data_IF_909827316698
#
_entry.id   IF_909827316698
#
_cell.length_a   1.000
_cell.length_b   1.000
_cell.length_c   1.000
_cell.angle_alpha   90.00
_cell.angle_beta   90.00
_cell.angle_gamma   90.00
#
_symmetry.space_group_name_H-M   'P 1'
#
loop_
_entity.id
_entity.type
_entity.pdbx_description
1 polymer ?
#
# COMPACT_ATOMS: atom_id res chain seq x y z
N UNK A 1 10.29 32.68 47.11
CA UNK A 1 12.26 32.65 46.59
C UNK A 1 12.25 31.25 46.96
N UNK A 2 11.80 30.43 46.22
CA UNK A 2 13.26 28.94 46.41
C UNK A 2 12.52 27.80 44.89
N UNK A 3 13.35 28.37 44.39
CA UNK A 3 13.41 27.69 42.78
C UNK A 3 12.95 26.48 42.50
N UNK A 4 12.05 26.05 41.89
CA UNK A 4 12.03 24.52 41.36
C UNK A 4 12.71 24.15 40.87
N UNK A 5 13.60 23.47 40.95
CA UNK A 5 14.84 22.85 39.99
C UNK A 5 14.22 22.25 38.78
N UNK A 6 13.86 22.58 37.84
CA UNK A 6 13.93 21.76 36.84
C UNK A 6 15.06 20.92 36.72
N UNK A 7 14.72 19.84 36.99
CA UNK A 7 15.76 18.87 36.31
C UNK A 7 14.94 18.37 35.10
N UNK A 8 16.05 18.92 34.09
CA UNK A 8 15.86 18.69 32.47
C UNK A 8 16.67 17.42 31.81
N UNK A 9 15.93 16.21 32.24
CA UNK A 9 17.28 15.42 32.20
C UNK A 9 16.84 14.91 30.27
N UNK A 10 17.31 15.88 29.67
CA UNK A 10 17.61 15.21 28.20
C UNK A 10 17.82 14.28 28.21
N UNK A 11 16.73 13.75 27.27
CA UNK A 11 16.82 12.10 27.37
C UNK A 11 18.01 11.78 25.87
N UNK A 12 18.99 10.85 27.12
CA UNK A 12 19.96 10.02 26.18
C UNK A 12 19.21 9.46 24.44
N UNK A 13 19.84 9.92 23.89
CA UNK A 13 19.48 9.37 22.59
C UNK A 13 19.59 8.05 22.38
N UNK A 14 19.92 7.29 22.56
CA UNK A 14 20.24 5.57 22.93
C UNK A 14 19.00 5.22 23.30
N UNK A 15 18.26 5.72 24.10
CA UNK A 15 16.75 5.58 24.82
C UNK A 15 16.05 4.96 23.78
N UNK A 16 15.95 6.49 23.07
CA UNK A 16 15.08 6.93 22.38
C UNK A 16 14.94 6.70 20.76
N UNK A 17 16.20 6.09 20.07
CA UNK A 17 16.35 5.20 18.69
C UNK A 17 17.37 3.81 18.94
N UNK A 18 16.90 3.24 17.78
CA UNK A 18 17.87 2.12 17.33
C UNK A 18 17.84 2.43 16.07
N UNK A 19 19.83 2.60 15.70
CA UNK A 19 19.72 2.49 14.16
C UNK A 19 19.94 0.87 13.33
N UNK A 20 19.04 1.17 12.80
CA UNK A 20 19.22 -0.33 11.73
C UNK A 20 19.67 0.47 10.04
N UNK A 21 21.03 -0.22 10.32
CA UNK A 21 22.17 0.10 9.04
C UNK A 21 22.21 -1.16 8.28
N UNK A 22 21.51 -0.98 7.17
CA UNK A 22 21.82 -2.21 5.76
C UNK A 22 22.44 -1.88 5.32
N UNK A 23 23.20 -3.47 4.57
CA UNK A 23 24.15 -3.29 3.51
C UNK A 23 24.53 -4.63 3.24
N UNK A 24 25.04 -4.84 1.31
CA UNK A 24 24.69 -5.71 0.59
C UNK A 24 25.46 -5.93 -0.01
N UNK A 25 25.90 -7.60 -1.06
CA UNK A 25 27.11 -7.63 -1.36
C UNK A 25 27.33 -6.38 -2.97
N UNK A 26 28.24 -5.73 -2.48
CA UNK A 26 29.31 -4.86 -3.74
C UNK A 26 30.55 -4.71 -4.75
N UNK A 27 30.16 -4.78 -5.64
CA UNK A 27 31.90 -4.84 -6.19
C UNK A 27 33.15 -4.41 -5.35
N UNK A 28 33.34 -3.52 -4.53
CA UNK A 28 34.65 -3.19 -3.60
C UNK A 28 34.41 -3.84 -2.57
N UNK A 29 33.86 -4.83 -2.12
CA UNK A 29 34.12 -6.19 -1.21
C UNK A 29 35.31 -7.02 -1.40
N UNK A 30 36.55 -6.79 -0.43
CA UNK A 30 36.09 -6.91 0.73
C UNK A 30 36.27 -5.47 1.44
N UNK A 31 36.29 -4.30 1.02
CA UNK A 31 36.96 -3.55 1.63
C UNK A 31 35.51 -2.65 2.03
N UNK A 32 35.46 -1.68 3.64
CA UNK A 32 34.84 -1.47 4.21
C UNK A 32 34.39 0.22 4.14
N UNK A 33 35.62 0.82 3.26
CA UNK A 33 35.78 2.37 2.84
C UNK A 33 34.32 2.95 2.42
N UNK A 34 33.26 2.78 2.08
CA UNK A 34 31.87 3.04 1.90
C UNK A 34 31.29 2.88 2.81
N UNK A 35 31.13 2.11 3.58
CA UNK A 35 30.80 2.07 5.30
C UNK A 35 31.90 2.95 6.15
N UNK A 36 32.89 3.02 5.97
CA UNK A 36 33.37 3.75 7.19
C UNK A 36 33.29 5.38 6.82
N UNK A 37 32.59 6.01 5.00
CA UNK A 37 32.39 6.90 4.96
C UNK A 37 31.52 7.24 5.60
N UNK A 38 30.40 6.52 5.62
CA UNK A 38 29.06 7.00 6.00
C UNK A 38 29.18 6.84 7.92
N UNK A 39 29.43 6.38 8.50
CA UNK A 39 30.31 5.97 9.55
C UNK A 39 30.40 7.71 10.02
N UNK A 40 31.51 8.10 9.54
CA UNK A 40 32.43 9.28 9.20
C UNK A 40 31.27 10.43 9.66
N UNK A 41 30.27 10.33 8.65
CA UNK A 41 29.12 11.36 8.42
C UNK A 41 27.90 11.11 9.61
N UNK A 42 28.17 10.26 10.23
CA UNK A 42 27.30 9.90 11.76
C UNK A 42 27.93 11.47 12.93
N UNK A 43 29.30 11.78 12.73
CA UNK A 43 29.96 13.08 13.53
C UNK A 43 28.76 14.45 13.32
N UNK A 44 28.17 14.19 12.33
CA UNK A 44 27.30 15.23 12.02
C UNK A 44 25.45 15.18 12.75
N UNK A 45 25.44 14.30 13.43
CA UNK A 45 24.39 13.74 14.38
C UNK A 45 25.02 14.04 15.73
N UNK A 46 25.21 14.78 16.55
CA UNK A 46 25.59 14.80 17.86
C UNK A 46 25.14 13.52 18.60
N UNK A 47 25.26 12.76 19.31
CA UNK A 47 24.73 11.32 20.03
C UNK A 47 24.71 10.25 19.47
N UNK A 48 24.45 10.26 17.70
CA UNK A 48 23.95 9.53 17.06
C UNK A 48 24.72 7.98 17.18
N UNK A 49 26.22 8.17 17.41
CA UNK A 49 27.00 7.05 17.69
C UNK A 49 26.80 6.23 19.21
N UNK A 50 26.28 6.82 19.88
CA UNK A 50 26.23 6.39 21.05
C UNK A 50 24.89 5.30 20.93
N UNK A 51 24.05 5.79 19.62
CA UNK A 51 22.80 4.57 19.99
C UNK A 51 22.62 3.05 19.45
N UNK A 52 21.88 2.38 20.09
CA UNK A 52 22.05 0.94 19.57
C UNK A 52 21.91 1.10 18.52
N UNK A 53 22.45 -0.22 17.63
CA UNK A 53 23.09 -0.23 16.30
C UNK A 53 22.44 -2.12 16.13
N UNK A 54 22.15 -1.71 14.76
CA UNK A 54 21.45 -3.35 14.29
C UNK A 54 22.28 -3.48 12.87
N UNK A 55 23.29 -3.81 12.62
CA UNK A 55 23.66 -4.33 10.98
C UNK A 55 23.09 -5.60 10.48
N UNK A 56 22.58 -5.36 9.08
CA UNK A 56 21.70 -6.72 8.71
C UNK A 56 22.40 -6.56 7.31
N UNK A 57 22.50 -7.69 6.85
CA UNK A 57 23.13 -8.34 5.54
C UNK A 57 22.05 -9.34 4.55
N UNK A 58 21.30 -8.73 3.98
CA UNK A 58 20.34 -9.10 2.81
C UNK A 58 20.42 -10.46 2.74
N UNK A 59 21.71 -11.09 2.31
CA UNK A 59 22.26 -12.64 1.89
C UNK A 59 22.34 -12.01 0.06
N UNK A 60 23.03 -13.47 -0.07
CA UNK A 60 22.99 -13.46 -1.77
C UNK A 60 22.22 -14.48 -2.55
N UNK A 61 22.32 -14.82 -3.66
CA UNK A 61 22.75 -16.48 -4.19
C UNK A 61 23.48 -16.54 -5.11
N UNK A 62 24.33 -17.55 -4.78
CA UNK A 62 25.36 -17.90 -5.75
C UNK A 62 24.83 -18.30 -7.16
N UNK A 63 25.61 -18.34 -8.05
CA UNK A 63 25.29 -18.25 -9.47
C UNK A 63 26.73 -19.45 -9.48
N UNK A 64 26.15 -19.83 -11.00
CA UNK A 64 27.27 -21.18 -11.55
C UNK A 64 28.36 -20.71 -11.80
N UNK A 65 29.28 -21.26 -12.12
CA UNK A 65 30.74 -21.00 -12.28
C UNK A 65 30.31 -20.55 -14.13
N UNK A 66 31.23 -19.45 -14.58
CA UNK A 66 31.04 -18.65 -16.09
C UNK A 66 29.18 -18.20 -15.96
N UNK A 67 28.73 -17.64 -15.17
CA UNK A 67 27.80 -16.81 -15.00
C UNK A 67 28.22 -15.59 -14.76
N UNK A 68 27.88 -14.44 -15.15
CA UNK A 68 28.29 -12.97 -14.75
C UNK A 68 27.71 -12.77 -13.22
N UNK A 69 28.30 -12.18 -12.59
CA UNK A 69 28.23 -11.49 -11.54
C UNK A 69 27.20 -10.04 -11.70
N UNK A 70 25.82 -10.39 -11.05
CA UNK A 70 25.05 -9.55 -11.22
C UNK A 70 24.53 -8.82 -9.48
N UNK A 71 25.66 -7.79 -9.10
CA UNK A 71 25.50 -7.32 -7.77
C UNK A 71 23.84 -6.48 -7.02
N UNK A 72 23.19 -5.85 -8.17
CA UNK A 72 21.88 -5.37 -7.76
C UNK A 72 20.72 -6.12 -7.49
N UNK A 73 20.96 -7.57 -8.29
CA UNK A 73 20.50 -8.95 -7.82
C UNK A 73 21.15 -10.08 -6.58
N UNK A 74 22.20 -9.14 -6.21
CA UNK A 74 22.50 -10.19 -5.27
C UNK A 74 22.86 -11.59 -5.79
N UNK A 75 23.11 -11.93 -7.15
CA UNK A 75 23.77 -13.22 -7.78
C UNK A 75 25.35 -12.63 -8.33
N UNK A 76 26.02 -13.51 -7.16
CA UNK A 76 27.29 -13.00 -7.22
C UNK A 76 28.08 -14.64 -6.95
N UNK A 77 29.20 -14.56 -7.49
CA UNK A 77 30.19 -15.83 -7.93
C UNK A 77 31.01 -16.55 -6.54
N UNK A 78 31.01 -17.73 -6.68
CA UNK A 78 31.51 -18.04 -5.17
C UNK A 78 33.01 -17.61 -5.02
N UNK A 79 34.04 -16.81 -5.55
CA UNK A 79 34.69 -15.86 -5.13
C UNK A 79 34.22 -14.66 -4.87
N UNK A 80 33.28 -14.08 -5.09
CA UNK A 80 32.44 -12.91 -4.90
C UNK A 80 31.80 -12.81 -3.37
N UNK A 81 31.74 -14.18 -3.01
CA UNK A 81 31.07 -14.69 -1.83
C UNK A 81 31.80 -14.50 -0.50
N UNK A 82 33.19 -15.56 -1.31
CA UNK A 82 34.25 -15.39 -0.07
C UNK A 82 34.60 -14.04 0.67
N UNK A 83 34.58 -12.79 -0.68
CA UNK A 83 34.86 -11.44 -0.48
C UNK A 83 33.54 -10.83 0.46
N UNK A 84 32.17 -10.82 0.19
CA UNK A 84 31.36 -10.53 1.35
C UNK A 84 31.59 -11.06 2.53
N UNK A 85 32.07 -12.21 2.75
CA UNK A 85 31.97 -12.86 4.35
C UNK A 85 32.95 -11.94 4.82
N UNK A 86 34.29 -12.22 4.02
CA UNK A 86 35.33 -11.21 5.12
C UNK A 86 35.01 -9.53 4.97
N UNK A 87 34.14 -9.26 4.16
CA UNK A 87 33.60 -7.96 3.90
C UNK A 87 32.29 -7.72 5.65
N UNK A 88 31.40 -8.77 5.79
CA UNK A 88 30.69 -8.83 6.76
C UNK A 88 31.50 -8.93 8.10
N UNK A 89 32.84 -9.97 8.70
CA UNK A 89 33.57 -9.43 9.44
C UNK A 89 34.11 -8.53 9.61
N UNK A 90 34.76 -7.74 8.66
CA UNK A 90 35.68 -6.17 8.26
C UNK A 90 34.51 -5.51 9.13
N UNK A 91 33.21 -5.19 8.55
CA UNK A 91 31.86 -4.24 8.86
C UNK A 91 31.78 -4.50 10.25
N UNK A 92 31.29 -5.22 10.90
CA UNK A 92 31.62 -5.88 12.05
C UNK A 92 32.43 -5.44 13.11
N UNK A 93 33.75 -5.70 13.01
CA UNK A 93 34.46 -5.31 13.54
C UNK A 93 34.73 -3.35 13.22
N UNK A 94 34.22 -3.16 12.33
CA UNK A 94 33.99 -1.46 12.15
C UNK A 94 33.71 -0.69 12.77
N UNK A 95 32.11 -1.28 13.15
CA UNK A 95 30.98 -0.76 14.10
C UNK A 95 31.46 -1.15 15.57
N UNK A 96 32.30 -2.00 15.80
CA UNK A 96 32.88 -2.04 17.23
C UNK A 96 33.90 -0.70 17.76
N UNK A 97 34.45 -0.36 16.94
CA UNK A 97 35.40 0.40 16.75
C UNK A 97 34.41 1.95 16.81
N UNK A 98 34.19 2.43 15.84
CA UNK A 98 33.11 3.55 15.63
C UNK A 98 31.96 4.19 16.83
N UNK A 99 31.97 2.65 16.79
CA UNK A 99 30.62 2.90 18.26
C UNK A 99 31.19 2.79 19.76
N UNK A 100 32.51 2.62 19.51
CA UNK A 100 32.91 2.60 21.14
C UNK A 100 33.07 1.34 21.67
N UNK A 101 32.58 0.17 21.52
CA UNK A 101 32.44 -0.80 22.33
C UNK A 101 33.99 -1.10 23.10
N UNK A 102 33.94 -1.24 24.48
CA UNK A 102 35.04 -1.77 25.08
C UNK A 102 35.59 -3.56 24.71
N UNK A 103 36.59 -3.61 25.14
CA UNK A 103 37.14 -5.00 25.17
C UNK A 103 36.54 -5.68 26.07
N UNK A 104 35.84 -5.39 26.68
CA UNK A 104 35.12 -5.98 27.93
C UNK A 104 33.67 -6.29 27.92
N UNK A 105 33.39 -6.26 26.11
CA UNK A 105 32.00 -6.86 25.76
C UNK A 105 31.70 -8.23 25.61
N UNK A 106 30.64 -8.42 25.92
CA UNK A 106 29.87 -9.19 25.94
C UNK A 106 29.23 -10.17 24.27
N UNK A 107 30.03 -11.12 24.35
CA UNK A 107 29.60 -11.38 23.00
C UNK A 107 28.44 -12.88 22.82
N UNK A 108 26.92 -12.70 22.67
CA UNK A 108 26.39 -13.75 21.93
C UNK A 108 25.92 -13.92 20.86
N UNK A 109 26.04 -15.31 20.59
CA UNK A 109 25.44 -15.75 18.86
C UNK A 109 24.40 -16.65 19.04
N UNK A 110 23.77 -16.56 18.15
CA UNK A 110 22.37 -17.29 18.36
C UNK A 110 22.53 -17.27 16.62
N UNK A 111 21.32 -18.36 16.41
CA UNK A 111 20.62 -18.96 15.11
C UNK A 111 19.48 -18.77 15.26
N UNK A 112 18.68 -18.07 14.14
CA UNK A 112 17.01 -18.14 14.33
C UNK A 112 16.35 -18.51 13.02
N UNK A 113 15.82 -19.67 12.68
CA UNK A 113 14.83 -19.69 11.54
C UNK A 113 13.28 -19.31 11.18
N UNK A 114 13.25 -18.59 10.75
CA UNK A 114 11.73 -17.95 9.94
C UNK A 114 11.34 -18.23 8.73
N UNK A 115 9.65 -18.07 8.87
CA UNK A 115 9.77 -18.24 7.22
C UNK A 115 9.64 -16.81 6.46
N UNK A 116 10.02 -17.03 4.81
CA UNK A 116 10.01 -16.01 3.97
C UNK A 116 9.00 -16.26 3.14
N UNK A 117 8.08 -17.63 3.03
CA UNK A 117 6.80 -17.91 2.38
C UNK A 117 6.35 -19.42 2.58
N UNK A 118 5.18 -18.93 2.17
CA UNK A 118 4.51 -20.68 2.95
C UNK A 118 4.50 -21.77 2.93
N UNK A 119 6.10 -22.05 2.51
CA UNK A 119 6.60 -23.30 2.44
C UNK A 119 8.36 -22.90 2.17
N UNK A 120 8.90 -21.87 2.56
CA UNK A 120 10.38 -21.81 2.71
C UNK A 120 10.54 -20.89 3.72
N UNK A 121 11.31 -21.37 4.33
CA UNK A 121 12.31 -20.81 5.76
C UNK A 121 13.39 -20.50 5.31
N UNK A 122 14.10 -19.45 6.14
CA UNK A 122 15.20 -19.15 6.24
C UNK A 122 15.92 -18.72 7.46
N UNK A 123 17.73 -18.67 7.58
CA UNK A 123 18.43 -19.31 8.74
C UNK A 123 19.18 -17.58 8.86
N UNK A 124 18.88 -16.95 9.86
CA UNK A 124 20.31 -15.84 10.03
C UNK A 124 20.68 -16.01 11.08
N UNK A 125 21.89 -16.18 11.49
CA UNK A 125 23.12 -16.08 12.43
C UNK A 125 23.13 -14.68 12.37
N UNK A 126 22.85 -14.36 13.81
CA UNK A 126 22.93 -13.44 15.08
C UNK A 126 23.60 -13.35 16.20
N UNK A 127 24.33 -12.30 16.02
CA UNK A 127 25.95 -11.86 16.70
C UNK A 127 25.50 -10.69 17.33
N UNK A 128 25.13 -10.81 19.12
CA UNK A 128 24.92 -9.62 19.50
C UNK A 128 26.23 -9.15 20.45
N UNK A 129 26.61 -8.04 20.36
CA UNK A 129 28.26 -7.35 21.77
C UNK A 129 27.14 -6.53 22.75
N UNK A 130 27.08 -6.77 23.70
CA UNK A 130 26.60 -5.72 24.63
C UNK A 130 28.08 -5.11 25.32
N UNK A 131 28.28 -4.22 25.69
CA UNK A 131 29.27 -3.07 26.59
C UNK A 131 28.84 -3.34 28.01
N UNK A 132 28.72 -3.60 29.01
CA UNK A 132 28.57 -3.92 30.21
C UNK A 132 28.43 -2.94 31.24
N UNK A 133 29.82 -1.99 30.55
CA UNK A 133 30.18 -0.59 31.13
C UNK A 133 29.43 0.51 30.48
N UNK A 134 29.04 1.01 29.02
CA UNK A 134 28.84 1.55 28.04
C UNK A 134 26.97 1.83 28.32
N UNK A 135 26.57 0.40 28.65
CA UNK A 135 25.29 -0.36 27.45
C UNK A 135 25.00 -0.15 26.36
N UNK A 136 26.45 0.11 25.77
CA UNK A 136 26.02 0.02 23.83
C UNK A 136 25.79 -1.63 23.66
N UNK A 137 25.18 -1.23 22.55
CA UNK A 137 24.21 -2.41 22.17
C UNK A 137 24.78 -2.96 20.52
N UNK A 138 25.67 -3.82 19.89
CA UNK A 138 25.68 -3.61 18.60
C UNK A 138 25.53 -5.51 18.15
N UNK A 139 23.83 -4.95 17.36
CA UNK A 139 23.77 -6.63 17.03
C UNK A 139 24.02 -6.72 15.33
N UNK A 140 24.58 -7.69 15.19
CA UNK A 140 25.05 -7.87 13.74
C UNK A 140 23.79 -9.31 13.02
N UNK A 141 23.11 -8.97 11.85
CA UNK A 141 22.51 -10.36 11.61
C UNK A 141 23.17 -10.65 10.03
N UNK A 142 23.08 -11.88 10.19
CA UNK A 142 23.85 -12.70 8.84
C UNK A 142 22.79 -13.23 8.00
N UNK A 143 22.51 -13.18 6.91
CA UNK A 143 21.28 -13.91 6.41
C UNK A 143 22.22 -15.08 5.89
N UNK A 144 21.33 -16.48 6.02
CA UNK A 144 21.85 -17.66 5.42
C UNK A 144 21.97 -17.51 3.47
N UNK A 145 20.71 -16.83 2.98
CA UNK A 145 20.29 -16.43 1.67
C UNK A 145 19.74 -15.64 1.52
N UNK A 146 19.48 -14.66 0.23
CA UNK A 146 18.75 -13.69 -0.19
C UNK A 146 17.40 -13.45 0.08
N UNK A 147 17.27 -12.47 0.91
CA UNK A 147 15.77 -13.11 1.54
C UNK A 147 15.51 -10.88 0.80
N UNK A 148 16.04 -10.12 0.51
CA UNK A 148 16.13 -9.10 0.43
C UNK A 148 15.54 -7.70 1.47
N UNK A 149 16.11 -6.46 1.02
CA UNK A 149 15.90 -5.68 1.71
C UNK A 149 14.82 -5.29 2.72
N UNK A 150 13.49 -5.67 2.43
CA UNK A 150 12.12 -5.12 3.27
C UNK A 150 12.32 -6.48 4.86
N UNK A 151 12.73 -7.55 3.84
CA UNK A 151 12.37 -8.81 5.10
C UNK A 151 13.69 -8.94 5.72
N UNK A 152 15.12 -7.77 5.41
CA UNK A 152 16.07 -8.10 6.45
C UNK A 152 15.91 -6.93 7.40
N UNK A 153 14.69 -5.88 6.81
CA UNK A 153 14.62 -4.86 7.96
C UNK A 153 13.41 -5.44 8.73
N UNK A 154 12.49 -6.67 8.67
CA UNK A 154 11.66 -7.29 9.50
C UNK A 154 12.40 -7.81 10.53
N UNK A 155 13.44 -8.46 10.12
CA UNK A 155 13.94 -9.42 11.09
C UNK A 155 14.61 -8.81 12.27
N UNK A 156 15.62 -7.62 11.70
CA UNK A 156 16.43 -6.27 12.35
C UNK A 156 15.36 -5.73 13.43
N UNK A 157 13.73 -5.73 13.06
CA UNK A 157 12.83 -5.07 13.84
C UNK A 157 12.46 -5.89 15.04
N UNK A 158 12.95 -6.67 15.03
CA UNK A 158 12.62 -8.04 16.22
C UNK A 158 13.35 -7.76 17.19
N UNK A 159 14.88 -7.15 16.84
CA UNK A 159 15.66 -6.67 18.17
C UNK A 159 15.43 -5.32 18.27
N UNK A 160 14.91 -4.42 17.98
CA UNK A 160 14.51 -3.35 18.55
C UNK A 160 13.87 -2.71 19.60
N UNK A 161 14.02 -2.04 20.28
CA UNK A 161 13.23 -2.39 21.96
C UNK A 161 13.16 -0.78 22.10
N UNK A 162 13.54 0.41 21.32
CA UNK A 162 13.46 1.75 21.24
C UNK A 162 12.46 2.45 20.75
N UNK A 163 11.27 3.53 21.11
CA UNK A 163 10.70 3.35 20.41
C UNK A 163 10.76 4.02 19.27
N UNK A 164 11.55 4.53 18.80
CA UNK A 164 12.05 5.17 17.31
C UNK A 164 13.25 4.71 16.87
N UNK A 165 13.50 4.29 15.69
CA UNK A 165 14.04 3.98 14.33
C UNK A 165 14.86 4.39 13.26
N UNK A 166 15.63 4.22 13.32
CA UNK A 166 16.62 5.14 12.33
C UNK A 166 16.83 3.81 11.16
N UNK A 167 16.18 4.05 10.23
CA UNK A 167 16.72 2.96 8.71
C UNK A 167 17.98 3.68 8.09
N UNK A 168 19.26 2.98 8.22
CA UNK A 168 20.47 3.82 7.53
C UNK A 168 20.80 2.62 6.07
N UNK A 169 21.39 3.34 4.96
CA UNK A 169 22.40 2.18 4.45
C UNK A 169 23.96 2.64 4.15
N UNK A 170 24.18 1.38 3.97
CA UNK A 170 25.43 1.74 3.20
C UNK A 170 25.99 2.65 2.58
N UNK A 171 25.49 2.95 1.39
CA UNK A 171 25.65 4.70 0.49
C UNK A 171 24.98 5.72 0.35
N UNK A 172 25.13 6.24 2.03
CA UNK A 172 24.03 7.62 2.13
C UNK A 172 25.01 8.19 3.21
N UNK A 173 25.22 8.99 2.82
CA UNK A 173 26.12 10.42 3.84
C UNK A 173 25.25 11.48 4.18
N UNK A 174 25.58 11.43 5.83
CA UNK A 174 24.55 12.82 6.27
C UNK A 174 25.82 14.17 6.21
N UNK A 175 25.29 15.18 4.95
CA UNK A 175 25.81 16.28 4.56
C UNK A 175 25.71 17.78 5.06
N UNK A 176 25.10 17.22 6.25
CA UNK A 176 24.44 18.76 7.04
C UNK A 176 24.31 18.30 8.30
N UNK A 177 25.00 18.89 9.50
CA UNK A 177 24.31 19.27 11.08
C UNK A 177 22.64 18.52 10.97
N UNK A 178 22.24 17.60 11.60
CA UNK A 178 20.75 17.39 12.32
C UNK A 178 20.61 17.26 13.82
N UNK A 179 19.76 17.71 14.15
CA UNK A 179 19.65 17.90 15.77
C UNK A 179 18.63 16.74 15.77
N UNK A 180 18.86 15.25 15.95
CA UNK A 180 18.28 14.41 16.03
C UNK A 180 17.09 14.46 17.38
N UNK A 181 17.41 15.16 18.50
CA UNK A 181 16.79 14.92 19.87
C UNK A 181 15.56 15.45 19.53
N UNK A 182 15.83 16.99 18.61
CA UNK A 182 14.66 17.64 18.15
C UNK A 182 13.79 17.17 17.45
N UNK A 183 14.43 16.36 16.72
CA UNK A 183 13.23 15.70 15.59
C UNK A 183 12.29 14.66 16.23
N UNK A 184 12.80 14.36 17.47
CA UNK A 184 12.08 12.70 18.36
C UNK A 184 11.52 13.90 18.98
N UNK A 185 11.17 15.24 19.87
CA UNK A 185 10.54 15.54 20.43
C UNK A 185 9.63 16.64 19.70
N UNK A 186 9.66 16.67 18.10
CA UNK A 186 8.78 17.46 17.25
C UNK A 186 7.90 15.96 16.69
N UNK A 187 8.24 14.95 16.80
CA UNK A 187 7.16 13.66 16.87
C UNK A 187 6.84 13.26 17.90
N UNK A 188 6.88 13.06 18.88
CA UNK A 188 6.62 12.87 20.35
C UNK A 188 5.39 14.58 20.67
N UNK A 189 5.58 15.45 20.12
CA UNK A 189 4.89 16.70 20.18
C UNK A 189 3.98 16.58 19.26
N UNK A 190 4.01 15.71 18.27
CA UNK A 190 2.77 15.78 16.92
C UNK A 190 2.74 14.28 16.58
N UNK A 191 2.16 13.66 17.50
CA UNK A 191 1.72 12.21 17.05
C UNK A 191 0.87 11.56 16.17
N UNK A 192 -0.23 12.87 16.20
CA UNK A 192 -1.11 12.79 15.10
C UNK A 192 -0.77 12.73 13.35
N UNK A 193 0.14 13.99 13.13
CA UNK A 193 0.61 14.38 12.29
C UNK A 193 1.95 13.91 11.52
N UNK A 194 2.85 13.56 12.34
CA UNK A 194 4.50 13.36 12.55
C UNK A 194 4.98 12.69 12.61
N UNK A 195 4.78 10.68 12.00
CA UNK A 195 4.64 9.37 12.14
C UNK A 195 5.97 9.37 11.39
N UNK A 196 6.52 10.16 10.44
CA UNK A 196 7.60 9.86 10.35
C UNK A 196 7.97 10.54 9.12
N UNK A 197 9.83 10.51 9.29
CA UNK A 197 10.63 11.49 8.80
C UNK A 197 11.54 11.06 7.79
N UNK A 198 11.43 11.23 6.63
CA UNK A 198 12.59 10.91 5.75
C UNK A 198 13.85 12.08 4.95
N UNK A 199 14.93 11.62 4.77
CA UNK A 199 16.10 12.82 5.02
C UNK A 199 15.90 12.75 2.98
N UNK A 200 16.61 13.81 2.32
CA UNK A 200 16.26 14.21 0.90
C UNK A 200 17.51 14.03 0.38
N UNK A 201 17.80 12.68 -0.37
CA UNK A 201 18.56 12.69 -1.39
C UNK A 201 19.54 13.89 -2.28
N UNK A 202 20.54 13.63 -2.77
CA UNK A 202 21.08 14.81 -3.88
C UNK A 202 20.05 14.49 -5.28
N UNK A 203 19.55 13.33 -5.20
CA UNK A 203 18.80 12.59 -6.65
C UNK A 203 17.20 13.21 -6.36
N UNK A 204 16.92 13.18 -5.15
CA UNK A 204 15.30 13.20 -4.66
C UNK A 204 15.15 15.23 -5.18
N UNK A 205 16.31 16.06 -4.78
CA UNK A 205 16.62 17.34 -4.46
C UNK A 205 16.73 17.67 -6.33
N UNK A 206 17.12 16.73 -6.66
CA UNK A 206 16.96 16.84 -8.46
C UNK A 206 15.78 16.49 -8.94
N UNK A 207 15.01 15.84 -8.25
CA UNK A 207 13.66 15.63 -8.94
C UNK A 207 12.25 15.99 -8.25
N UNK A 208 13.04 17.48 -7.55
CA UNK A 208 11.84 18.64 -6.96
C UNK A 208 11.00 18.86 -7.83
N UNK A 209 11.32 18.64 -9.25
CA UNK A 209 9.79 18.69 -10.27
C UNK A 209 9.66 17.66 -10.75
N UNK A 210 8.14 17.26 -9.97
CA UNK A 210 7.23 16.13 -11.17
C UNK A 210 6.11 17.14 -11.44
N UNK A 211 6.58 17.41 -12.36
CA UNK A 211 5.63 18.53 -13.40
C UNK A 211 4.24 18.97 -12.91
N UNK A 212 3.39 17.46 -12.18
CA UNK A 212 2.10 16.89 -12.04
C UNK A 212 1.95 16.94 -10.26
N UNK A 213 2.86 17.61 -9.60
CA UNK A 213 2.22 17.75 -7.98
C UNK A 213 2.95 18.86 -7.43
N UNK A 214 2.59 19.41 -6.72
CA UNK A 214 2.28 21.15 -6.22
C UNK A 214 4.28 20.66 -5.52
N UNK A 215 4.95 22.06 -5.38
CA UNK A 215 6.19 21.83 -4.64
C UNK A 215 5.85 21.53 -2.96
N UNK A 216 6.04 20.73 -2.29
CA UNK A 216 5.90 20.79 -1.08
C UNK A 216 6.44 21.48 -0.35
N UNK A 217 5.55 22.21 0.05
CA UNK A 217 5.82 23.46 0.73
C UNK A 217 6.26 23.35 2.15
N UNK A 218 7.72 23.66 2.81
CA UNK A 218 8.02 23.30 3.97
C UNK A 218 7.33 24.33 5.10
N UNK A 219 6.60 23.08 5.76
CA UNK A 219 5.71 23.55 7.08
C UNK A 219 7.12 23.28 8.37
N UNK A 220 6.83 24.91 9.30
CA UNK A 220 7.65 24.62 10.67
C UNK A 220 6.34 23.72 11.72
N UNK A 221 7.39 22.82 12.32
CA UNK A 221 6.83 21.73 13.62
C UNK A 221 8.00 22.02 14.44
N UNK A 222 7.56 22.89 15.54
CA UNK A 222 8.04 22.77 16.46
C UNK A 222 9.77 23.23 16.36
N UNK A 223 9.65 24.00 15.40
CA UNK A 223 10.82 25.08 15.12
C UNK A 223 11.77 24.18 13.84
N UNK A 224 11.50 23.34 13.55
CA UNK A 224 11.89 22.35 12.47
C UNK A 224 10.99 22.13 10.92
N UNK A 225 11.95 22.68 10.02
CA UNK A 225 11.38 22.94 8.91
C UNK A 225 11.35 21.53 8.11
N UNK A 226 10.24 21.02 8.01
CA UNK A 226 10.19 19.84 7.32
C UNK A 226 8.86 20.12 5.89
N UNK A 227 9.10 19.14 5.09
CA UNK A 227 8.40 19.23 3.84
C UNK A 227 7.82 17.67 3.77
N UNK A 228 6.26 18.14 3.62
CA UNK A 228 5.53 16.68 3.37
C UNK A 228 5.96 16.20 1.95
N UNK A 229 6.34 14.49 2.67
CA UNK A 229 6.53 13.64 1.68
C UNK A 229 5.39 13.23 0.85
N UNK A 230 5.48 13.35 -0.28
CA UNK A 230 4.04 12.70 -1.51
C UNK A 230 3.87 11.08 -1.28
N UNK A 231 4.24 10.33 -0.25
CA UNK A 231 4.37 9.14 -0.02
C UNK A 231 3.34 8.83 0.28
N UNK A 232 3.18 9.50 1.47
CA UNK A 232 1.75 9.23 2.44
C UNK A 232 1.01 10.35 3.29
N UNK A 233 1.18 11.68 2.63
CA UNK A 233 0.26 12.65 3.56
C UNK A 233 0.09 13.35 1.90
N UNK A 234 -1.49 13.53 1.79
CA UNK A 234 -2.30 15.17 1.11
C UNK A 234 -3.27 15.36 1.58
N UNK A 235 -3.03 15.59 2.93
CA UNK A 235 -4.60 16.10 3.97
C UNK A 235 -3.92 18.06 3.36
N UNK A 236 -4.93 18.08 2.59
CA UNK A 236 -5.74 19.77 2.27
C UNK A 236 -7.37 19.67 2.11
N UNK A 237 -8.06 19.99 3.10
CA UNK A 237 -9.33 20.02 2.53
C UNK A 237 -9.59 20.62 1.41
N UNK A 238 -9.89 20.57 0.82
CA UNK A 238 -10.68 21.25 -0.58
C UNK A 238 -11.48 20.20 -1.70
N UNK A 239 -12.35 20.38 -1.89
CA UNK A 239 -13.30 19.21 -2.74
C UNK A 239 -12.26 18.57 -3.90
N UNK A 240 -11.97 17.71 -3.27
CA UNK A 240 -10.71 16.77 -4.00
C UNK A 240 -11.90 15.71 -5.20
N UNK A 241 -11.57 16.46 -6.31
CA UNK A 241 -11.68 15.25 -7.15
C UNK A 241 -10.26 14.26 -7.13
N UNK A 242 -10.33 13.32 -7.60
CA UNK A 242 -9.36 12.20 -6.88
C UNK A 242 -9.26 11.83 -8.93
N UNK A 243 -7.34 12.19 -8.77
CA UNK A 243 -6.79 11.81 -9.60
C UNK A 243 -6.69 9.73 -10.06
N UNK A 244 -7.70 9.12 -11.20
CA UNK A 244 -6.77 8.03 -11.25
C UNK A 244 -6.42 7.45 -12.96
N UNK A 245 -5.82 6.69 -12.18
CA UNK A 245 -4.41 6.44 -14.03
C UNK A 245 -5.51 5.71 -14.83
N UNK A 246 -5.13 6.15 -16.12
CA UNK A 246 -5.69 5.67 -17.19
C UNK A 246 -6.27 3.99 -17.53
N UNK A 247 -5.93 3.13 -16.71
CA UNK A 247 -5.59 1.51 -16.02
C UNK A 247 -6.82 1.69 -15.10
N UNK A 248 -7.24 2.64 -14.58
CA UNK A 248 -8.21 2.65 -13.25
C UNK A 248 -7.72 2.72 -12.39
N UNK A 249 -6.29 2.57 -12.06
CA UNK A 249 -5.47 2.40 -10.81
C UNK A 249 -5.50 3.65 -9.75
N UNK A 250 -5.79 3.80 -8.57
CA UNK A 250 -5.86 4.69 -7.79
C UNK A 250 -4.73 4.13 -6.68
N UNK A 251 -3.47 5.10 -6.73
CA UNK A 251 -2.04 4.61 -5.73
C UNK A 251 -2.00 5.16 -4.41
N UNK A 252 -2.87 5.72 -3.96
CA UNK A 252 -2.75 6.86 -2.67
C UNK A 252 -3.69 6.07 -1.81
N UNK A 253 -3.05 5.77 -0.57
CA UNK A 253 -4.04 4.83 1.12
C UNK A 253 -4.99 6.44 0.90
N UNK A 254 -4.17 7.94 0.96
CA UNK A 254 -5.72 7.97 0.92
C UNK A 254 -6.63 8.65 -0.01
N UNK A 255 -6.24 8.73 -1.06
CA UNK A 255 -7.26 8.73 -1.95
C UNK A 255 -8.24 7.48 -2.08
N UNK A 256 -7.42 6.22 -1.35
CA UNK A 256 -9.01 4.76 -1.44
C UNK A 256 -9.48 5.10 -0.13
N UNK A 257 -8.96 5.75 0.93
CA UNK A 257 -9.70 6.22 2.08
C UNK A 257 -10.90 6.93 1.65
N UNK A 258 -10.60 8.45 1.46
CA UNK A 258 -11.29 9.04 0.91
C UNK A 258 -12.26 8.26 -0.19
N UNK A 259 -12.52 7.61 -1.23
CA UNK A 259 -13.42 6.90 -1.69
C UNK A 259 -13.55 5.96 -1.00
N UNK A 260 -13.60 5.17 0.07
CA UNK A 260 -14.60 4.55 1.16
C UNK A 260 -14.89 5.31 1.68
N UNK A 261 -14.70 6.45 2.47
CA UNK A 261 -15.28 7.23 3.81
C UNK A 261 -16.04 7.77 3.46
N UNK A 262 -15.91 8.82 1.81
CA UNK A 262 -16.44 9.60 1.68
C UNK A 262 -17.66 9.33 0.29
N UNK A 263 -17.12 8.62 -0.56
CA UNK A 263 -17.77 7.91 -1.60
C UNK A 263 -18.23 7.08 -1.98
N UNK A 264 -18.20 5.99 -0.64
CA UNK A 264 -18.69 4.87 -0.57
C UNK A 264 -18.30 3.51 -1.56
N UNK A 265 -16.82 3.95 -2.25
CA UNK A 265 -16.41 3.07 -3.15
C UNK A 265 -15.53 2.46 -2.20
N UNK A 266 -15.96 1.01 -2.45
CA UNK A 266 -15.61 -0.16 -1.24
C UNK A 266 -14.97 -1.34 -2.57
N UNK A 267 -13.55 -1.63 -1.74
CA UNK A 267 -13.49 -3.07 -3.04
C UNK A 267 -12.14 -2.40 -4.19
N UNK A 268 -11.50 -3.16 -4.83
CA UNK A 268 -10.91 -2.91 -5.75
C UNK A 268 -10.56 -4.30 -6.64
N UNK A 269 -10.72 -4.84 -7.84
CA UNK A 269 -10.11 -5.68 -8.61
C UNK A 269 -8.86 -6.07 -8.83
N UNK A 270 -7.69 -6.07 -7.83
CA UNK A 270 -6.18 -6.26 -7.60
C UNK A 270 -5.31 -6.36 -6.80
N UNK A 271 -5.26 -6.73 -5.74
CA UNK A 271 -3.63 -6.82 -4.99
C UNK A 271 -3.59 -8.15 -4.89
N UNK A 272 -2.43 -9.04 -4.06
CA UNK A 272 -2.00 -10.22 -3.63
C UNK A 272 -1.89 -9.67 -2.26
N UNK A 273 -3.19 -10.01 -1.25
CA UNK A 273 -2.38 -9.85 -0.63
C UNK A 273 -2.92 -11.09 0.29
N UNK A 274 -2.49 -11.54 1.45
CA UNK A 274 -2.45 -12.88 2.54
C UNK A 274 -3.68 -13.12 3.52
N UNK A 275 -4.65 -11.74 2.98
CA UNK A 275 -6.04 -11.90 3.88
C UNK A 275 -6.81 -11.92 3.30
N UNK A 276 -8.11 -12.31 3.24
CA UNK A 276 -9.85 -11.97 2.38
C UNK A 276 -9.61 -10.50 1.87
N UNK A 277 -10.49 -10.50 0.83
CA UNK A 277 -10.29 -8.75 -0.02
C UNK A 277 -10.82 -8.04 0.68
N UNK A 278 -11.61 -8.05 1.41
CA UNK A 278 -13.70 -7.20 1.47
C UNK A 278 -13.08 -7.24 3.50
N UNK A 279 -12.15 -7.78 3.94
CA UNK A 279 -12.09 -6.95 5.63
C UNK A 279 -10.86 -6.98 5.73
N UNK A 280 -9.84 -5.94 5.31
CA UNK A 280 -8.23 -5.78 5.80
C UNK A 280 -9.11 -4.55 6.15
N UNK A 281 -8.30 -3.59 7.42
CA UNK A 281 -8.74 -2.45 7.57
C UNK A 281 -7.02 -1.51 6.82
N UNK A 282 -6.31 -2.44 6.54
CA UNK A 282 -5.18 -1.55 5.71
C UNK A 282 -5.33 -1.11 3.72
N UNK A 283 -5.30 0.53 4.05
CA UNK A 283 -5.48 0.83 3.11
C UNK A 283 -4.89 -0.02 1.71
N UNK A 284 -5.47 -0.10 0.33
CA UNK A 284 -5.35 -1.36 -0.30
C UNK A 284 -4.44 -0.18 -1.55
N UNK A 285 -2.88 -0.04 -1.99
CA UNK A 285 -2.65 0.30 -2.90
C UNK A 285 -2.11 -0.56 -3.87
N UNK A 286 -2.08 -0.55 -5.22
CA UNK A 286 -2.66 0.51 -6.24
C UNK A 286 -4.47 -0.27 -5.84
N UNK A 287 -5.39 0.79 -5.88
CA UNK A 287 -6.72 -0.34 -5.51
C UNK A 287 -7.04 -0.26 -7.26
N UNK A 288 -7.54 -1.37 -7.98
CA UNK A 288 -7.95 -1.45 -8.81
C UNK A 288 -9.85 -0.89 -8.92
N UNK A 289 -10.02 0.00 -9.62
CA UNK A 289 -11.80 0.23 -9.83
C UNK A 289 -12.35 -0.39 -10.80
N UNK A 290 -13.32 -0.80 -10.41
CA UNK A 290 -14.47 -1.41 -11.30
C UNK A 290 -14.88 -0.56 -12.67
N UNK A 291 -15.63 -1.59 -13.69
CA UNK A 291 -15.95 -0.14 -14.41
C UNK A 291 -17.29 0.77 -14.25
N UNK A 292 -18.04 0.24 -13.31
CA UNK A 292 -19.05 1.35 -12.32
C UNK A 292 -18.90 1.60 -11.30
N UNK A 293 -17.38 1.72 -10.68
CA UNK A 293 -16.91 2.46 -9.95
C UNK A 293 -16.64 3.84 -10.68
N UNK A 294 -15.54 3.48 -11.63
CA UNK A 294 -14.98 4.42 -12.37
C UNK A 294 -15.94 5.37 -12.95
N UNK A 295 -17.44 4.67 -13.72
CA UNK A 295 -18.39 5.39 -13.75
C UNK A 295 -19.38 6.23 -13.35
N UNK A 296 -19.23 6.29 -12.00
CA UNK A 296 -20.09 6.52 -10.77
C UNK A 296 -19.24 8.03 -10.59
N UNK A 297 -17.91 7.89 -10.62
CA UNK A 297 -16.95 8.69 -9.75
C UNK A 297 -16.80 9.76 -10.91
N UNK A 298 -16.83 9.56 -12.31
CA UNK A 298 -16.69 10.66 -13.81
C UNK A 298 -18.04 11.18 -13.36
N UNK A 299 -18.96 10.50 -13.53
CA UNK A 299 -20.23 11.11 -13.20
C UNK A 299 -20.64 12.13 -12.27
N UNK A 300 -20.35 11.69 -11.09
CA UNK A 300 -20.50 12.63 -9.82
C UNK A 300 -19.22 13.60 -9.83
N UNK A 301 -18.51 13.40 -10.98
CA UNK A 301 -17.48 14.39 -10.60
C UNK A 301 -16.55 14.58 -9.44
N UNK A 302 -16.11 13.08 -8.63
CA UNK A 302 -15.47 12.76 -7.88
C UNK A 302 -14.31 12.37 -8.55
N UNK A 303 -14.12 11.80 -9.22
CA UNK A 303 -12.88 11.19 -10.25
C UNK A 303 -12.55 12.01 -11.46
N UNK A 304 -11.03 11.78 -11.71
CA UNK A 304 -10.63 12.37 -12.89
C UNK A 304 -9.89 11.61 -13.64
N UNK A 305 -9.76 11.57 -14.80
CA UNK A 305 -8.39 11.13 -15.47
C UNK A 305 -7.07 11.91 -15.73
N UNK A 306 -5.82 11.27 -15.32
CA UNK A 306 -5.02 12.18 -15.84
C UNK A 306 -4.95 12.40 -17.45
N UNK A 307 -4.97 13.61 -18.06
CA UNK A 307 -5.07 14.07 -19.48
C UNK A 307 -3.46 14.37 -19.96
N UNK A 308 -2.33 14.46 -18.59
CA UNK A 308 -1.00 14.98 -19.44
C UNK A 308 -0.12 13.11 -19.48
N UNK A 309 -0.39 13.20 -20.69
CA UNK A 309 1.06 12.01 -21.07
C UNK A 309 0.86 11.80 -23.10
N UNK A 310 1.69 12.58 -23.77
CA UNK A 310 1.54 12.58 -25.31
C UNK A 310 2.24 11.47 -25.40
N UNK A 311 1.53 11.12 -27.01
CA UNK A 311 1.65 9.91 -27.59
C UNK A 311 3.06 9.43 -27.44
N UNK A 312 2.63 7.94 -26.53
CA UNK A 312 3.06 6.81 -25.98
C UNK A 312 2.21 6.03 -26.57
N UNK A 313 3.00 5.24 -28.05
CA UNK A 313 1.85 4.25 -28.85
C UNK A 313 1.01 3.44 -27.85
N UNK A 314 -0.30 3.37 -28.37
CA UNK A 314 -0.96 2.70 -27.77
C UNK A 314 -0.57 0.89 -27.23
N UNK A 315 -0.21 0.31 -26.86
CA UNK A 315 -0.33 -1.43 -26.32
C UNK A 315 -1.79 -0.87 -26.32
N UNK A 316 -2.72 -1.78 -27.20
CA UNK A 316 -4.30 -1.91 -27.02
C UNK A 316 -4.09 -3.06 -26.05
N UNK A 317 -4.99 -2.17 -24.54
CA UNK A 317 -5.38 -2.81 -23.55
C UNK A 317 -6.69 -3.16 -23.53
N UNK A 318 -6.91 -3.87 -23.13
CA UNK A 318 -8.67 -4.12 -23.41
C UNK A 318 -9.57 -2.64 -22.81
N UNK A 319 -9.26 -2.05 -21.78
CA UNK A 319 -9.56 -0.74 -21.38
C UNK A 319 -9.99 -0.01 -21.69
N UNK A 320 -9.20 0.23 -23.05
CA UNK A 320 -9.36 1.27 -23.98
C UNK A 320 -10.61 1.31 -24.89
N UNK A 321 -11.42 0.08 -25.17
CA UNK A 321 -12.65 -0.32 -25.36
C UNK A 321 -13.56 -0.21 -24.40
N UNK A 322 -13.41 -0.72 -23.24
CA UNK A 322 -14.42 0.10 -22.51
C UNK A 322 -14.49 1.47 -22.06
N UNK A 323 -13.30 2.44 -22.42
CA UNK A 323 -13.47 3.84 -22.38
C UNK A 323 -14.04 4.42 -23.79
N UNK A 324 -13.64 3.87 -25.10
CA UNK A 324 -14.68 4.51 -25.67
C UNK A 324 -16.13 4.37 -25.72
N UNK A 325 -16.36 3.02 -24.89
CA UNK A 325 -17.91 2.97 -24.52
C UNK A 325 -18.19 3.80 -23.44
N UNK A 326 -17.41 4.23 -22.61
CA UNK A 326 -17.87 5.28 -21.35
C UNK A 326 -17.73 6.46 -22.02
N UNK A 327 -17.19 7.06 -22.94
CA UNK A 327 -16.94 7.99 -23.24
C UNK A 327 -18.34 8.43 -24.14
N UNK A 328 -18.49 7.42 -25.38
CA UNK A 328 -19.32 7.49 -25.82
C UNK A 328 -21.18 7.58 -24.94
N UNK A 329 -21.08 7.18 -23.94
CA UNK A 329 -22.26 7.47 -23.17
C UNK A 329 -22.15 8.97 -22.55
N UNK A 330 -21.13 9.49 -22.23
CA UNK A 330 -21.29 10.29 -21.79
C UNK A 330 -21.29 11.44 -23.04
N UNK A 331 -21.01 11.39 -24.33
CA UNK A 331 -20.80 12.08 -25.49
C UNK A 331 -22.22 11.96 -26.15
N UNK A 332 -22.94 11.31 -25.81
CA UNK A 332 -24.33 10.95 -26.36
C UNK A 332 -25.35 12.12 -25.91
N UNK A 333 -25.60 13.14 -27.02
CA UNK A 333 -26.58 14.28 -26.38
C UNK A 333 -27.81 13.89 -25.79
N UNK A 334 -27.62 14.56 -24.53
CA UNK A 334 -29.31 14.75 -23.65
C UNK A 334 -30.10 14.95 -24.71
N UNK A 335 -30.86 14.71 -25.45
CA UNK A 335 -32.35 15.16 -26.51
C UNK A 335 -33.46 15.52 -25.05
N UNK A 336 -33.29 16.49 -24.98
CA UNK A 336 -34.61 16.97 -24.52
C UNK A 336 -35.19 16.91 -26.05
N UNK A 337 -36.17 16.61 -26.32
CA UNK A 337 -36.82 16.76 -27.80
C UNK A 337 -37.74 18.15 -27.73
N UNK A 338 -37.73 18.90 -29.16
CA UNK A 338 -38.19 18.94 -29.70
C UNK A 338 -39.16 18.55 -31.04
N UNK A 339 -40.03 17.80 -31.79
CA UNK A 339 -40.52 16.88 -33.19
C UNK A 339 -39.83 17.89 -33.96
N UNK A 340 -38.71 17.62 -34.68
CA UNK A 340 -39.05 17.45 -36.13
C UNK A 340 -37.47 16.89 -37.19
N UNK A 341 -37.52 15.70 -37.76
CA UNK A 341 -36.55 15.49 -38.58
C UNK A 341 -35.79 14.35 -38.10
N UNK A 342 -35.83 13.44 -37.33
CA UNK A 342 -35.13 12.00 -37.12
C UNK A 342 -34.45 11.64 -38.80
N UNK A 343 -32.87 12.04 -38.78
CA UNK A 343 -32.57 11.36 -39.91
C UNK A 343 -31.86 10.06 -38.87
N UNK A 344 -32.09 9.21 -39.47
CA UNK A 344 -31.45 8.22 -39.33
C UNK A 344 -29.80 7.43 -38.98
N UNK A 345 -29.55 7.67 -38.21
CA UNK A 345 -28.28 7.20 -37.92
C UNK A 345 -28.03 5.75 -37.00
N UNK A 346 -27.99 4.67 -38.07
CA UNK A 346 -28.51 3.31 -37.49
C UNK A 346 -26.75 3.23 -37.31
N UNK A 347 -26.43 3.45 -35.47
CA UNK A 347 -25.56 2.77 -34.98
C UNK A 347 -26.11 1.44 -34.19
N UNK A 348 -25.76 0.27 -34.42
CA UNK A 348 -26.15 -0.98 -34.06
C UNK A 348 -25.04 -1.18 -32.63
N UNK A 349 -26.06 -0.87 -31.62
CA UNK A 349 -24.60 -0.48 -30.22
C UNK A 349 -24.54 -2.48 -30.03
N UNK A 350 -23.63 -3.09 -28.94
CA UNK A 350 -22.98 -4.27 -29.31
C UNK A 350 -24.15 -5.04 -28.09
N UNK A 351 -24.56 -6.09 -28.00
CA UNK A 351 -25.46 -6.40 -26.76
C UNK A 351 -24.44 -6.62 -25.66
N UNK A 352 -23.22 -6.53 -25.75
CA UNK A 352 -22.23 -6.43 -24.35
C UNK A 352 -22.10 -5.11 -23.94
N UNK A 353 -22.24 -3.90 -24.88
CA UNK A 353 -22.32 -2.61 -24.57
C UNK A 353 -23.81 -2.26 -23.69
N UNK A 354 -24.67 -2.72 -24.38
CA UNK A 354 -26.17 -2.56 -23.56
C UNK A 354 -26.17 -2.99 -22.33
N UNK A 355 -25.66 -4.57 -22.12
CA UNK A 355 -25.35 -4.99 -20.49
C UNK A 355 -24.46 -4.12 -19.93
N UNK A 356 -23.84 -3.68 -20.18
CA UNK A 356 -22.97 -2.65 -19.66
C UNK A 356 -23.56 -1.70 -19.19
N UNK A 357 -24.47 -1.03 -19.80
CA UNK A 357 -25.41 0.22 -19.75
C UNK A 357 -26.24 0.08 -18.77
N UNK A 358 -26.38 -0.91 -18.82
CA UNK A 358 -27.28 -1.63 -17.57
C UNK A 358 -27.12 -1.77 -16.29
N UNK A 359 -25.67 -2.01 -16.48
CA UNK A 359 -25.01 -2.41 -14.97
C UNK A 359 -24.82 -0.96 -14.53
N UNK A 360 -24.09 -0.20 -15.18
CA UNK A 360 -23.80 0.85 -14.80
C UNK A 360 -25.33 1.98 -13.82
N UNK A 361 -26.47 1.82 -14.93
CA UNK A 361 -27.71 2.15 -14.26
C UNK A 361 -28.31 2.16 -13.09
N UNK A 362 -27.85 0.55 -12.65
CA UNK A 362 -27.98 -0.51 -11.60
C UNK A 362 -27.35 -0.25 -10.80
N UNK A 363 -26.16 -0.17 -10.95
CA UNK A 363 -24.79 0.17 -9.56
C UNK A 363 -25.00 1.83 -9.17
N UNK A 364 -25.28 2.81 -10.16
CA UNK A 364 -25.48 4.46 -9.71
C UNK A 364 -27.04 4.42 -9.20
N UNK A 365 -28.10 3.96 -9.71
CA UNK A 365 -29.21 3.64 -8.50
C UNK A 365 -29.01 3.10 -7.54
N UNK A 366 -28.51 2.03 -6.68
CA UNK A 366 -27.81 1.42 -5.62
C UNK A 366 -27.51 2.23 -4.61
N UNK A 367 -25.70 2.61 -5.68
CA UNK A 367 -24.91 3.66 -4.91
C UNK A 367 -25.75 4.81 -4.19
N UNK A 368 -26.69 5.43 -5.31
CA UNK A 368 -27.57 6.30 -4.84
C UNK A 368 -28.71 6.56 -3.77
N UNK A 369 -29.28 5.38 -3.52
CA UNK A 369 -30.00 4.70 -2.33
C UNK A 369 -28.63 4.36 -1.32
N UNK A 370 -27.85 4.73 -1.14
CA UNK A 370 -26.85 4.76 0.15
C UNK A 370 -26.40 3.60 0.05
N UNK A 371 -26.47 2.59 -0.42
CA UNK A 371 -25.58 0.80 -0.94
C UNK A 371 -24.18 1.38 -0.32
N UNK A 372 -23.71 0.10 0.39
CA UNK A 372 -22.18 -0.14 -0.60
C UNK A 372 -22.39 -1.44 -1.46
N UNK A 373 -21.63 -1.56 -2.02
CA UNK A 373 -21.81 -2.35 -3.47
C UNK A 373 -20.73 -2.67 -3.80
N UNK A 374 -20.46 -4.17 -3.86
CA UNK A 374 -18.94 -5.09 -4.02
C UNK A 374 -19.52 -6.17 -5.23
N UNK A 375 -18.86 -7.05 -5.73
CA UNK A 375 -18.64 -8.02 -6.53
C UNK A 375 -19.44 -9.12 -5.99
N UNK A 376 -20.94 -9.80 -6.64
CA UNK A 376 -21.31 -10.62 -6.52
C UNK A 376 -20.69 -11.80 -6.97
N UNK A 377 -19.68 -12.32 -7.54
CA UNK A 377 -19.46 -13.16 -8.40
C UNK A 377 -19.01 -14.41 -7.61
N UNK A 378 -18.56 -14.42 -6.34
CA UNK A 378 -18.60 -15.16 -5.42
C UNK A 378 -19.43 -15.84 -5.21
N UNK A 379 -20.77 -15.20 -5.77
CA UNK A 379 -22.20 -15.78 -4.33
C UNK A 379 -22.84 -16.18 -6.07
N UNK A 380 -22.42 -16.34 -7.30
CA UNK A 380 -23.07 -16.31 -8.40
C UNK A 380 -24.05 -15.08 -9.08
N UNK A 381 -24.16 -13.77 -8.61
CA UNK A 381 -24.52 -12.55 -9.04
C UNK A 381 -23.68 -11.30 -9.25
N UNK A 382 -24.27 -10.43 -10.19
CA UNK A 382 -23.43 -9.35 -10.40
C UNK A 382 -22.81 -8.18 -9.45
N UNK A 383 -23.52 -7.77 -8.26
CA UNK A 383 -23.84 -7.04 -7.28
C UNK A 383 -23.92 -7.93 -6.00
N UNK A 384 -23.18 -7.79 -4.90
CA UNK A 384 -23.62 -7.47 -3.61
C UNK A 384 -23.95 -6.63 -2.68
N UNK A 385 -24.72 -5.76 -2.23
CA UNK A 385 -25.28 -5.16 -1.56
C UNK A 385 -24.90 -4.70 -0.23
N UNK A 386 -24.60 -3.69 1.20
CA UNK A 386 -24.71 -3.79 2.37
C UNK A 386 -25.16 -2.60 2.59
N UNK A 387 -25.79 -2.55 3.83
CA UNK A 387 -26.81 -1.46 4.49
C UNK A 387 -25.46 -0.55 5.15
N UNK A 388 -24.47 -1.06 5.47
CA UNK A 388 -22.90 -0.25 5.97
C UNK A 388 -21.94 -0.77 5.79
N UNK A 389 -20.61 -0.85 6.12
CA UNK A 389 -19.62 -1.00 5.86
C UNK A 389 -19.44 -1.98 5.45
N UNK A 390 -18.90 -2.99 4.71
CA UNK A 390 -18.44 -4.55 4.53
C UNK A 390 -17.69 -5.14 5.06
N UNK A 391 -16.82 -4.08 6.22
CA UNK A 391 -15.69 -4.27 7.25
C UNK A 391 -16.41 -4.84 8.04
N UNK A 392 -17.18 -4.35 8.65
CA UNK A 392 -18.34 -4.82 9.70
C UNK A 392 -19.36 -5.38 9.50
N UNK A 393 -19.94 -5.37 8.55
CA UNK A 393 -21.59 -5.60 8.43
C UNK A 393 -21.14 -6.90 7.02
N UNK A 394 -22.66 -7.84 7.37
CA UNK A 394 -22.31 -9.31 6.01
C UNK A 394 -23.21 -8.42 4.96
N UNK A 395 -23.05 -9.12 3.68
CA UNK A 395 -23.80 -8.29 2.54
C UNK A 395 -25.17 -8.70 2.99
N UNK A 396 -26.21 -7.79 2.39
CA UNK A 396 -27.66 -8.36 2.79
C UNK A 396 -28.34 -8.72 1.35
N UNK A 397 -28.32 -8.31 -0.12
CA UNK A 397 -28.88 -9.03 -0.99
C UNK A 397 -27.49 -9.49 -1.96
N UNK A 398 -27.97 -10.08 -2.72
CA UNK A 398 -27.04 -10.64 -4.26
C UNK A 398 -27.97 -9.91 -5.61
N UNK A 399 -27.56 -9.61 -6.13
CA UNK A 399 -28.10 -8.36 -7.68
C UNK A 399 -27.54 -9.08 -8.61
N UNK A 400 -28.54 -9.96 -9.72
CA UNK A 400 -28.59 -10.28 -10.54
C UNK A 400 -29.31 -9.19 -11.53
N UNK A 401 -28.39 -8.51 -12.29
CA UNK A 401 -28.44 -7.77 -14.28
C UNK A 401 -29.19 -8.31 -14.77
N UNK A 402 -29.84 -8.60 -15.29
CA UNK A 402 -30.89 -9.38 -16.17
C UNK A 402 -30.87 -8.79 -17.59
N UNK A 403 -30.59 -9.60 -18.69
CA UNK A 403 -30.69 -8.60 -19.83
C UNK A 403 -31.71 -8.56 -20.75
N UNK A 404 -33.09 -9.29 -19.59
CA UNK A 404 -33.95 -9.49 -20.48
C UNK A 404 -34.85 -9.59 -19.40
N UNK A 405 -36.60 -9.02 -19.01
CA UNK A 405 -37.59 -8.86 -18.54
C UNK A 405 -38.26 -10.51 -18.43
N UNK A 406 -37.70 -11.27 -19.44
CA UNK A 406 -38.09 -12.72 -19.64
C UNK A 406 -36.79 -13.92 -18.23
N UNK A 407 -37.50 -14.49 -17.39
CA UNK A 407 -36.35 -15.02 -16.99
C UNK A 407 -36.57 -16.38 -16.83
N UNK A 408 -36.22 -17.49 -17.19
CA UNK A 408 -36.54 -19.31 -17.26
C UNK A 408 -36.74 -19.63 -16.30
N UNK A 409 -37.63 -20.86 -15.99
CA UNK A 409 -37.98 -21.53 -14.40
C UNK A 409 -36.57 -21.58 -13.89
N UNK A 410 -35.49 -22.40 -14.71
CA UNK A 410 -34.68 -22.99 -14.47
C UNK A 410 -33.87 -22.13 -13.67
N UNK A 411 -33.41 -20.45 -14.21
CA UNK A 411 -32.64 -19.47 -14.09
C UNK A 411 -33.18 -19.06 -12.18
N UNK A 412 -34.65 -18.77 -12.33
CA UNK A 412 -35.19 -18.51 -11.07
C UNK A 412 -35.17 -19.84 -10.32
N UNK A 413 -35.27 -21.00 -10.38
CA UNK A 413 -34.75 -21.75 -9.27
C UNK A 413 -33.10 -21.94 -8.82
N UNK A 414 -32.46 -21.45 -10.04
CA UNK A 414 -30.88 -21.49 -9.47
C UNK A 414 -30.54 -20.64 -8.47
N UNK A 415 -30.97 -19.39 -9.50
CA UNK A 415 -31.25 -18.12 -8.07
C UNK A 415 -31.69 -17.49 -6.92
N UNK A 416 -32.98 -18.70 -6.91
CA UNK A 416 -33.71 -18.96 -5.42
C UNK A 416 -32.43 -19.92 -4.49
N UNK A 417 -31.86 -21.08 -5.51
CA UNK A 417 -31.04 -21.66 -4.40
C UNK A 417 -29.49 -21.09 -4.16
N UNK A 418 -29.01 -20.43 -4.87
CA UNK A 418 -27.89 -19.97 -4.56
C UNK A 418 -28.09 -18.76 -3.54
N UNK A 419 -29.11 -17.89 -3.45
CA UNK A 419 -29.21 -16.57 -2.04
C UNK A 419 -29.42 -17.53 -0.71
N UNK A 420 -30.73 -18.59 -1.08
CA UNK A 420 -31.22 -19.30 0.44
C UNK A 420 -29.42 -20.11 0.96
N UNK A 421 -28.87 -20.65 0.03
CA UNK A 421 -27.55 -20.86 0.68
C UNK A 421 -26.85 -20.25 1.92
N UNK A 422 -26.55 -18.93 1.24
CA UNK A 422 -25.61 -17.94 1.85
C UNK A 422 -26.12 -17.36 2.43
N UNK A 423 -28.07 -17.32 2.66
CA UNK A 423 -29.09 -16.64 3.77
C UNK A 423 -28.95 -14.93 3.32
N UNK A 424 -29.14 -15.00 2.09
CA UNK A 424 -28.75 -13.67 1.33
C UNK A 424 -30.77 -13.12 0.43
N UNK A 425 -30.99 -11.97 0.39
CA UNK A 425 -32.09 -12.15 -0.88
C UNK A 425 -31.32 -11.88 -1.88
N UNK A 426 -31.98 -12.76 -2.80
CA UNK A 426 -31.84 -12.55 -4.58
C UNK A 426 -33.11 -11.40 -4.45
N UNK A 427 -32.20 -10.34 -5.30
CA UNK A 427 -32.64 -9.45 -5.72
C UNK A 427 -32.49 -9.11 -8.02
N UNK A 428 -33.31 -9.32 -8.19
CA UNK A 428 -33.07 -9.20 -9.99
C UNK A 428 -33.85 -8.31 -10.32
N UNK A 429 -32.30 -7.00 -11.25
CA UNK A 429 -32.39 -6.13 -11.90
C UNK A 429 -32.45 -5.81 -13.25
N UNK A 430 -33.91 -5.26 -13.58
CA UNK A 430 -34.14 -5.27 -14.86
C UNK A 430 -34.70 -3.74 -15.53
N UNK A 431 -34.41 -3.65 -17.03
CA UNK A 431 -35.40 -2.28 -17.39
C UNK A 431 -36.70 -3.14 -18.23
N UNK A 432 -37.75 -2.73 -17.55
CA UNK A 432 -39.15 -2.96 -18.21
C UNK A 432 -39.42 -2.23 -19.50
N UNK A 433 -40.51 -2.93 -19.93
CA UNK A 433 -41.06 -2.41 -21.58
C UNK A 433 -40.87 -0.57 -22.06
N UNK A 434 -40.69 0.02 -20.86
CA UNK A 434 -40.47 1.49 -21.14
C UNK A 434 -39.37 1.86 -20.52
N UNK A 435 -38.44 0.81 -21.06
CA UNK A 435 -36.56 1.24 -20.47
C UNK A 435 -36.59 1.84 -18.83
N UNK A 436 -37.28 1.31 -17.79
CA UNK A 436 -37.52 1.72 -16.71
C UNK A 436 -36.41 0.87 -15.84
N UNK A 437 -35.83 0.86 -15.06
CA UNK A 437 -34.95 0.19 -14.24
C UNK A 437 -35.90 -0.55 -12.65
N UNK A 438 -36.20 -1.74 -12.93
CA UNK A 438 -37.14 -2.35 -11.85
C UNK A 438 -36.10 -3.20 -11.33
N UNK A 439 -36.77 -3.88 -10.01
CA UNK A 439 -36.46 -4.67 -9.17
C UNK A 439 -36.86 -5.35 -8.52
N UNK A 440 -36.85 -6.64 -8.33
CA UNK A 440 -37.60 -8.20 -8.17
C UNK A 440 -36.83 -8.82 -7.07
N UNK A 441 -37.37 -8.80 -5.70
CA UNK A 441 -36.70 -9.74 -4.72
C UNK A 441 -37.26 -11.23 -4.95
N UNK A 442 -36.80 -12.41 -4.92
CA UNK A 442 -36.74 -13.48 -5.16
C UNK A 442 -36.82 -14.16 -3.77
N UNK A 443 -37.86 -13.90 -3.09
CA UNK A 443 -37.97 -15.29 -1.54
C UNK A 443 -38.76 -16.53 -1.34
N UNK A 444 -37.99 -17.26 -1.13
CA UNK A 444 -38.39 -18.67 -1.13
C UNK A 444 -38.92 -18.83 0.52
N UNK A 445 -40.55 -19.03 0.49
CA UNK A 445 -41.40 -19.18 1.28
C UNK A 445 -41.42 -20.81 1.74
N UNK A 446 -41.32 -21.33 3.31
CA UNK A 446 -41.75 -22.98 2.71
C UNK A 446 -43.46 -23.07 3.32
N UNK A 447 -43.83 -23.66 2.27
CA UNK A 447 -45.06 -24.08 3.03
C UNK A 447 -45.50 -25.02 4.05
N UNK A 448 -44.30 -25.13 5.29
CA UNK A 448 -45.09 -26.25 6.06
C UNK A 448 -46.16 -25.47 6.91
N UNK A 449 -47.27 -26.25 6.54
CA UNK A 449 -48.36 -26.06 7.98
C UNK A 449 -47.88 -26.33 9.28
N UNK A 450 -47.21 -26.21 9.55
CA UNK A 450 -46.92 -26.39 11.20
C UNK A 450 -48.14 -25.59 12.31
N UNK A 451 -49.50 -25.73 12.36
CA UNK A 451 -50.22 -24.97 13.39
C UNK A 451 -49.27 -24.78 14.39
N UNK A 452 -49.14 -23.52 15.19
CA UNK A 452 -48.67 -22.71 15.98
C UNK A 452 -49.50 -23.83 16.74
N UNK A 453 -48.91 -24.19 18.31
CA UNK A 453 -49.47 -24.96 19.24
C UNK A 453 -48.46 -24.59 20.29
N UNK A 454 -48.82 -23.63 20.83
CA UNK A 454 -48.07 -22.75 22.37
C UNK A 454 -46.64 -21.87 21.97
#
# INVERSE_FOLDING_TARGET
MEAIEAIDHEKELRQLVTIIFTTSAIPSNPSTSIVDEVLESFNFVPGLVNCHVIVTFDGYIVVEDGVETKFKSMKISAEEVTKYIEYQDAVHELFRQRFGLTENMITESSQDEFPIKRRTTATSTIIKDIDPTTGAALTVIKMGKRIGFALAIREALKHVHTPYVLIHQHDWTFLHPINFTKLVDAMDSNPSTLHYIGFQSRKSLKRKIRPNLPLPEPIDIAGIRIAPLFFWSLSHFLSMVINVCRDGKVWTALNVQTLRDEYRIVCGTGCICRYNSNKASEHRVPMQLTEEQLYIGMKHGFLKQDNELGDVKSTETWLGSAWSTLVSVFTAPVAEEPESKRQKINEQVSAEEEELRLRFRVFEDLWLKGYYITSGSKFGGDFLTYVADPLTDHATSIVIVLDSSKLSPHNLVGYGRLARSVKKYCVLAYTNQYNQLCYMTINHTSTSSRQENK
#
